data_IF_999816664353
#
_entry.id   IF_999816664353
#
_cell.length_a   1.000
_cell.length_b   1.000
_cell.length_c   1.000
_cell.angle_alpha   90.00
_cell.angle_beta   90.00
_cell.angle_gamma   90.00
#
_symmetry.space_group_name_H-M   'P 1'
#
loop_
_entity.id
_entity.type
_entity.pdbx_description
1 polymer ?
#
# COMPACT_ATOMS: atom_id res chain seq x y z
N UNK A 1 -6.42 -5.71 13.99
CA UNK A 1 -7.59 -6.30 13.04
C UNK A 1 -8.44 -7.32 13.24
N UNK A 2 -7.73 -8.74 12.96
CA UNK A 2 -8.78 -9.99 12.84
C UNK A 2 -9.35 -10.08 13.90
N UNK A 3 -8.19 -10.19 15.09
CA UNK A 3 -9.21 -9.98 16.25
C UNK A 3 -9.98 -9.62 16.65
N UNK A 4 -10.22 -8.35 16.39
CA UNK A 4 -11.20 -7.27 16.83
C UNK A 4 -12.28 -7.22 15.67
N UNK A 5 -12.37 -8.27 14.76
CA UNK A 5 -13.13 -8.34 13.92
C UNK A 5 -13.80 -10.35 13.99
N UNK A 6 -13.13 -11.01 14.36
CA UNK A 6 -13.17 -12.39 14.80
C UNK A 6 -14.34 -12.03 16.35
N UNK A 7 -13.74 -11.09 17.44
CA UNK A 7 -14.92 -10.62 18.37
C UNK A 7 -15.96 -10.62 17.82
N UNK A 8 -16.19 -9.02 17.01
CA UNK A 8 -17.32 -8.81 16.47
C UNK A 8 -18.32 -9.56 15.74
N UNK A 9 -17.58 -10.32 15.15
CA UNK A 9 -18.59 -12.03 14.27
C UNK A 9 -19.27 -12.74 15.43
N UNK A 10 -17.69 -12.92 16.41
CA UNK A 10 -18.84 -14.12 17.34
C UNK A 10 -19.93 -13.12 18.73
N UNK A 11 -19.91 -11.62 18.45
CA UNK A 11 -21.20 -11.48 19.20
C UNK A 11 -21.75 -11.36 18.39
N UNK A 12 -22.26 -11.36 16.84
CA UNK A 12 -22.66 -11.76 16.03
C UNK A 12 -23.30 -13.04 15.89
N UNK A 13 -23.12 -14.04 16.48
CA UNK A 13 -23.55 -15.58 16.08
C UNK A 13 -22.56 -16.23 14.87
N UNK A 14 -21.75 -15.04 14.18
CA UNK A 14 -21.07 -15.45 13.11
C UNK A 14 -19.67 -16.40 13.84
N UNK A 15 -19.40 -17.78 13.06
CA UNK A 15 -17.67 -17.43 13.00
C UNK A 15 -16.82 -17.02 13.13
N UNK A 16 -15.54 -17.08 13.88
CA UNK A 16 -14.69 -15.93 13.76
C UNK A 16 -13.51 -16.22 13.15
N UNK A 17 -12.97 -15.52 12.87
CA UNK A 17 -11.47 -15.54 11.35
C UNK A 17 -10.75 -16.32 11.96
N UNK A 18 -10.61 -17.39 10.79
CA UNK A 18 -9.87 -18.40 11.18
C UNK A 18 -8.23 -18.08 10.72
N UNK A 19 -7.43 -18.75 11.72
CA UNK A 19 -5.78 -18.71 11.41
C UNK A 19 -5.51 -18.69 9.65
N UNK A 20 -6.21 -19.75 8.91
CA UNK A 20 -6.08 -19.63 7.94
C UNK A 20 -6.00 -18.64 6.99
N UNK A 21 -7.73 -17.72 7.34
CA UNK A 21 -7.76 -16.53 6.49
C UNK A 21 -6.26 -15.43 6.95
N UNK A 22 -6.38 -15.76 8.46
CA UNK A 22 -4.83 -14.58 8.74
C UNK A 22 -4.22 -14.85 7.87
N UNK A 23 -3.48 -15.76 7.67
CA UNK A 23 -2.15 -15.69 7.36
C UNK A 23 -2.55 -16.06 5.81
N UNK A 24 -3.50 -16.16 5.01
CA UNK A 24 -4.08 -15.67 3.44
C UNK A 24 -3.58 -14.11 3.19
N UNK A 25 -4.30 -13.37 4.23
CA UNK A 25 -4.35 -12.18 4.23
C UNK A 25 -2.83 -11.64 4.71
N UNK A 26 -1.99 -12.26 5.21
CA UNK A 26 -0.66 -11.90 5.33
C UNK A 26 0.16 -11.96 4.05
N UNK A 27 -0.10 -13.27 3.29
CA UNK A 27 -0.03 -13.52 2.17
C UNK A 27 -0.19 -12.46 0.77
N UNK A 28 -1.59 -12.02 0.66
CA UNK A 28 -2.14 -10.97 0.16
C UNK A 28 -1.29 -9.64 -0.15
N UNK A 29 -1.28 -9.02 1.55
CA UNK A 29 -0.65 -7.97 1.88
C UNK A 29 1.47 -8.18 1.04
N UNK A 30 1.59 -9.35 1.20
CA UNK A 30 3.28 -9.38 1.08
C UNK A 30 3.05 -9.05 -0.38
N UNK A 31 2.37 -10.08 -1.16
CA UNK A 31 2.02 -9.82 -2.76
C UNK A 31 2.00 -8.25 -3.31
N UNK A 32 0.93 -7.73 -2.56
CA UNK A 32 0.54 -6.65 -3.20
C UNK A 32 1.54 -5.87 -3.35
N UNK A 33 2.14 -5.70 -2.02
CA UNK A 33 4.11 -4.97 -2.08
C UNK A 33 4.99 -5.12 -3.03
N UNK A 34 5.30 -6.73 -2.95
CA UNK A 34 6.49 -7.33 -3.16
C UNK A 34 5.90 -7.15 -5.22
N UNK A 35 4.84 -7.36 -5.48
CA UNK A 35 4.34 -7.14 -6.97
C UNK A 35 4.66 -5.38 -7.30
N UNK A 36 4.12 -4.59 -6.83
CA UNK A 36 4.50 -3.16 -6.90
C UNK A 36 5.97 -2.74 -6.89
N UNK A 37 6.64 -3.08 -6.16
CA UNK A 37 7.91 -2.88 -5.26
C UNK A 37 8.90 -3.20 -6.43
N UNK A 38 8.66 -4.70 -7.15
CA UNK A 38 9.61 -5.17 -8.07
C UNK A 38 10.00 -4.43 -9.36
N UNK A 39 8.78 -3.92 -9.61
CA UNK A 39 8.26 -2.96 -11.08
C UNK A 39 8.37 -1.63 -10.97
N UNK A 40 8.30 -0.97 -9.50
CA UNK A 40 8.29 -0.04 -9.57
C UNK A 40 9.05 0.89 -8.26
N UNK A 41 10.04 1.84 -8.52
CA UNK A 41 10.72 2.41 -7.49
C UNK A 41 10.53 3.51 -7.13
N UNK A 42 9.49 3.61 -6.08
CA UNK A 42 8.92 4.67 -5.36
C UNK A 42 10.44 5.20 -4.62
N UNK A 43 11.73 4.87 -4.49
CA UNK A 43 12.79 4.92 -3.91
C UNK A 43 13.17 6.45 -5.13
N UNK A 44 13.26 6.18 -6.09
CA UNK A 44 13.53 7.57 -7.35
C UNK A 44 12.94 8.38 -6.95
N UNK A 45 11.60 7.95 -6.93
CA UNK A 45 10.38 9.72 -6.89
C UNK A 45 10.79 10.17 -5.44
N UNK A 46 11.59 10.10 -4.32
CA UNK A 46 11.53 10.64 -2.93
C UNK A 46 10.65 9.45 -2.17
N UNK A 47 10.07 8.62 -2.49
CA UNK A 47 9.01 8.40 -2.03
C UNK A 47 9.64 7.19 -0.86
N UNK A 48 9.03 6.87 0.25
CA UNK A 48 9.46 5.69 1.25
C UNK A 48 8.84 4.66 0.63
N UNK A 49 9.14 3.51 0.65
CA UNK A 49 9.03 2.24 0.56
C UNK A 49 7.48 1.73 1.37
N UNK A 50 7.16 2.69 2.50
CA UNK A 50 5.87 2.34 3.41
C UNK A 50 4.50 3.06 2.59
N UNK A 51 4.62 3.57 1.44
CA UNK A 51 3.49 3.88 0.82
C UNK A 51 2.86 2.21 0.63
N UNK A 52 4.12 1.57 0.41
CA UNK A 52 3.32 0.37 -0.51
C UNK A 52 2.54 -0.35 1.22
N UNK A 53 3.10 -0.30 2.11
CA UNK A 53 2.19 -0.94 3.58
C UNK A 53 1.00 -0.51 3.53
N UNK A 54 1.26 0.81 3.43
CA UNK A 54 -0.41 1.66 3.38
C UNK A 54 -1.52 0.76 2.54
N UNK A 55 -0.47 1.24 0.98
CA UNK A 55 -1.59 0.51 0.19
C UNK A 55 -2.59 -0.66 0.40
N UNK A 56 -1.41 -1.83 0.65
CA UNK A 56 -1.49 -3.43 0.76
C UNK A 56 -2.49 -3.44 2.42
N UNK A 57 -2.15 -2.77 3.67
CA UNK A 57 -2.93 -2.34 4.37
C UNK A 57 -4.55 -2.24 4.39
N UNK A 58 -4.32 -1.50 3.39
CA UNK A 58 -5.88 -0.91 3.30
C UNK A 58 -6.85 -1.77 2.45
N UNK A 59 -5.50 -2.33 1.48
CA UNK A 59 -7.04 -3.32 0.56
C UNK A 59 -7.01 -4.77 1.50
N UNK A 60 -6.01 -5.28 2.40
CA UNK A 60 -6.39 -6.24 3.21
C UNK A 60 -7.60 -5.88 4.17
N UNK A 61 -7.35 -5.30 4.85
CA UNK A 61 -8.36 -4.93 5.49
C UNK A 61 -10.06 -4.74 5.26
N UNK A 62 -10.07 -3.61 4.08
CA UNK A 62 -11.63 -3.78 3.59
C UNK A 62 -11.72 -5.27 3.15
N UNK A 63 -10.67 -6.23 2.87
CA UNK A 63 -11.19 -7.22 2.28
C UNK A 63 -11.79 -8.01 3.52
N UNK A 64 -11.12 -7.79 4.65
CA UNK A 64 -11.54 -8.56 6.11
C UNK A 64 -12.80 -8.04 6.44
N UNK A 65 -13.28 -6.62 6.20
CA UNK A 65 -14.20 -6.39 6.45
C UNK A 65 -15.53 -6.17 5.63
N UNK A 66 -14.99 -7.61 4.43
CA UNK A 66 -16.32 -7.79 3.99
C UNK A 66 -16.78 -6.82 2.99
N UNK A 67 -15.66 -5.96 2.11
CA UNK A 67 -15.86 -4.76 0.90
C UNK A 67 -16.07 -5.14 0.25
N UNK A 68 -16.94 -5.29 -0.48
CA UNK A 68 -17.30 -5.16 -2.10
C UNK A 68 -16.04 -4.55 -3.01
N UNK A 69 -16.51 -4.68 -4.27
CA UNK A 69 -15.33 -4.61 -5.33
C UNK A 69 -15.44 -2.64 -5.67
N UNK A 70 -16.52 -2.26 -5.07
CA UNK A 70 -16.76 -0.81 -5.11
C UNK A 70 -16.12 -0.14 -4.07
N UNK A 71 -16.26 -0.36 -3.10
CA UNK A 71 -15.60 -0.30 -1.63
C UNK A 71 -14.29 -0.47 -1.39
N UNK A 72 -13.55 -1.11 -2.15
CA UNK A 72 -12.57 -1.79 -2.49
C UNK A 72 -11.52 -0.65 -2.84
N UNK A 73 -12.28 -0.35 -4.36
CA UNK A 73 -11.66 0.45 -5.15
C UNK A 73 -11.48 2.14 -4.30
N UNK A 74 -12.62 2.24 -3.81
CA UNK A 74 -13.17 3.78 -3.24
C UNK A 74 -11.82 3.63 -1.88
N UNK A 75 -11.32 2.73 -1.10
CA UNK A 75 -10.35 2.66 0.36
C UNK A 75 -8.96 2.63 -0.20
N UNK A 76 -8.67 1.90 -1.86
CA UNK A 76 -7.45 2.16 -2.26
C UNK A 76 -7.35 3.49 -2.96
N UNK A 77 -8.27 3.98 -3.42
CA UNK A 77 -8.23 5.57 -4.37
C UNK A 77 -7.55 6.53 -3.12
N UNK A 78 -8.51 6.25 -1.89
CA UNK A 78 -7.96 7.25 -1.08
C UNK A 78 -6.36 6.43 -0.04
N UNK A 79 -6.06 5.64 -0.10
CA UNK A 79 -4.53 5.06 -0.11
C UNK A 79 -3.47 5.76 -0.58
N UNK A 80 -4.24 6.16 -2.18
CA UNK A 80 -3.03 6.71 -3.09
C UNK A 80 -3.16 8.28 -3.14
N UNK A 81 -4.08 8.90 -2.64
CA UNK A 81 -4.29 10.42 -1.94
C UNK A 81 -3.84 10.98 -1.18
N UNK A 82 -3.89 10.25 0.44
CA UNK A 82 -3.49 10.78 1.36
C UNK A 82 -2.10 10.85 1.85
N UNK A 83 -1.49 11.41 2.21
CA UNK A 83 -0.03 11.97 2.89
C UNK A 83 0.71 10.62 2.30
N UNK A 84 1.54 10.73 1.32
CA UNK A 84 2.97 10.03 0.78
C UNK A 84 3.94 10.66 2.02
N UNK A 85 4.55 9.33 2.50
CA UNK A 85 5.93 9.39 3.22
C UNK A 85 6.79 9.64 2.13
N UNK A 86 7.75 10.92 2.67
CA UNK A 86 9.09 11.02 1.74
C UNK A 86 10.19 10.38 2.40
N UNK A 87 10.84 9.90 1.73
CA UNK A 87 12.31 9.07 2.19
C UNK A 87 13.40 9.47 3.42
N UNK A 88 13.11 11.02 3.20
CA UNK A 88 14.66 12.16 3.63
C UNK A 88 14.74 11.14 4.99
N UNK A 89 13.89 11.01 5.84
CA UNK A 89 14.03 10.48 6.95
C UNK A 89 14.93 9.31 7.66
N UNK A 90 14.96 8.69 6.46
CA UNK A 90 16.15 7.51 6.40
C UNK A 90 17.85 7.59 5.91
N UNK A 91 18.06 9.13 5.40
CA UNK A 91 19.23 9.14 5.01
C UNK A 91 20.10 10.60 6.45
N UNK A 92 21.02 10.25 6.54
CA UNK A 92 21.72 11.43 7.34
C UNK A 92 21.27 12.94 6.63
N UNK A 93 21.72 13.84 7.48
CA UNK A 93 21.27 14.04 9.06
C UNK A 93 19.80 13.75 9.81
N UNK A 94 19.09 13.53 8.63
CA UNK A 94 17.30 13.19 9.33
C UNK A 94 17.25 11.63 9.81
N UNK A 95 17.93 10.83 9.77
CA UNK A 95 18.32 9.25 10.01
C UNK A 95 17.62 10.03 11.76
N UNK A 96 16.02 9.25 12.20
CA UNK A 96 15.90 8.89 13.64
C UNK A 96 14.95 8.11 13.96
N UNK A 97 14.15 8.06 14.84
CA UNK A 97 13.33 7.60 15.49
C UNK A 97 12.09 7.22 14.81
N UNK A 98 11.61 8.07 13.74
CA UNK A 98 10.58 7.84 12.78
C UNK A 98 10.67 6.37 12.14
N UNK A 99 11.95 5.98 12.03
CA UNK A 99 12.50 4.46 11.47
C UNK A 99 12.02 2.90 11.86
N UNK A 100 11.85 3.58 13.23
CA UNK A 100 11.10 2.35 13.86
C UNK A 100 9.54 2.37 13.99
N UNK A 101 8.92 3.47 13.22
CA UNK A 101 7.70 3.53 13.53
C UNK A 101 6.94 3.79 11.73
N UNK A 102 6.96 4.18 11.36
CA UNK A 102 6.87 4.14 10.10
C UNK A 102 5.82 3.54 9.45
N UNK A 103 6.40 2.18 9.75
CA UNK A 103 5.61 0.71 8.79
C UNK A 103 4.08 1.36 10.09
N UNK A 104 4.53 1.08 11.03
CA UNK A 104 2.94 1.25 12.20
C UNK A 104 1.91 2.14 11.76
N UNK A 105 2.53 3.74 11.27
CA UNK A 105 1.88 4.56 11.19
C UNK A 105 1.07 3.99 9.71
N UNK A 106 1.96 3.75 8.44
CA UNK A 106 1.59 3.82 7.29
C UNK A 106 0.30 2.23 7.47
N UNK A 107 0.25 1.28 7.93
CA UNK A 107 -0.61 0.37 8.63
C UNK A 107 -1.74 0.66 9.48
N UNK A 108 -1.60 1.33 10.50
CA UNK A 108 -2.89 2.23 11.12
C UNK A 108 -3.58 3.34 9.74
N UNK A 109 -2.76 4.09 9.48
CA UNK A 109 -3.78 4.50 8.38
C UNK A 109 -4.60 4.12 7.27
N UNK A 110 -3.61 2.95 6.53
CA UNK A 110 -4.51 1.93 6.39
C UNK A 110 -5.48 1.02 6.45
N UNK A 111 -5.68 0.74 7.72
CA UNK A 111 -7.20 0.63 8.32
C UNK A 111 -8.67 1.76 8.74
N UNK A 112 -7.62 2.67 9.17
CA UNK A 112 -8.53 4.14 9.08
C UNK A 112 -9.47 4.41 7.49
N UNK A 113 -8.29 4.28 6.66
CA UNK A 113 -9.26 4.26 5.16
C UNK A 113 -9.76 3.58 4.36
N UNK A 114 -9.42 1.93 5.39
CA UNK A 114 -10.59 1.15 4.41
C UNK A 114 -11.82 1.25 5.39
N UNK A 115 -11.96 1.58 7.04
CA UNK A 115 -12.95 2.00 7.59
C UNK A 115 -13.91 3.23 7.18
N UNK A 116 -13.29 4.10 6.95
CA UNK A 116 -13.97 5.09 6.06
C UNK A 116 -14.84 4.97 4.83
N UNK A 117 -14.04 4.07 4.14
CA UNK A 117 -15.06 3.42 2.68
C UNK A 117 -15.94 2.53 2.76
N UNK A 118 -16.08 1.80 4.24
CA UNK A 118 -16.64 1.33 4.12
C UNK A 118 -17.88 1.53 5.38
N UNK A 119 -17.62 3.05 5.38
CA UNK A 119 -18.97 4.11 5.82
C UNK A 119 -19.30 4.71 4.48
N UNK A 120 -19.23 4.59 3.50
CA UNK A 120 -19.73 4.97 2.27
C UNK A 120 -19.32 6.20 2.02
N UNK A 121 -17.56 6.42 2.49
CA UNK A 121 -16.63 7.47 2.12
C UNK A 121 -17.01 7.26 0.30
N UNK A 122 -16.96 8.14 -0.26
CA UNK A 122 -16.65 8.15 -1.86
C UNK A 122 -15.27 8.04 -2.17
N UNK A 123 -15.28 7.27 -2.91
CA UNK A 123 -14.03 6.89 -3.98
C UNK A 123 -13.34 8.27 -4.81
N UNK A 124 -11.99 7.76 -5.06
CA UNK A 124 -11.68 9.14 -6.23
C UNK A 124 -10.96 8.33 -7.44
N UNK A 125 -12.21 8.29 -8.44
CA UNK A 125 -11.61 7.34 -10.02
C UNK A 125 -10.78 7.93 -10.50
N UNK A 126 -10.39 9.00 -10.28
CA UNK A 126 -9.23 9.30 -10.83
C UNK A 126 -7.57 9.82 -10.50
N UNK A 127 -7.41 9.01 -8.99
CA UNK A 127 -6.47 9.45 -8.31
C UNK A 127 -5.37 8.99 -8.67
N UNK A 128 -5.03 7.95 -9.41
CA UNK A 128 -3.62 7.54 -10.10
C UNK A 128 -3.44 8.02 -11.64
N UNK A 129 -4.66 8.63 -12.49
CA UNK A 129 -4.21 8.88 -13.75
C UNK A 129 -4.57 10.36 -14.41
N UNK A 130 -5.55 11.24 -13.18
CA UNK A 130 -5.88 12.57 -13.40
C UNK A 130 -5.02 13.66 -13.79
N UNK A 131 -4.81 14.32 -15.03
CA UNK A 131 -3.91 15.01 -15.67
C UNK A 131 -3.67 16.17 -14.90
N UNK A 132 -2.83 16.35 -14.43
CA UNK A 132 -1.97 17.56 -13.47
C UNK A 132 -2.28 17.31 -12.27
N UNK A 133 -2.73 16.53 -11.66
CA UNK A 133 -3.85 16.11 -10.48
C UNK A 133 -3.60 15.21 -9.56
N UNK A 134 -3.01 13.92 -10.77
CA UNK A 134 -3.23 12.66 -10.38
C UNK A 134 -2.22 12.05 -9.50
N UNK A 135 -1.79 10.70 -9.48
CA UNK A 135 -0.29 10.12 -8.61
C UNK A 135 0.65 10.48 -9.13
N UNK A 136 0.42 10.10 -10.53
CA UNK A 136 1.46 9.98 -11.61
C UNK A 136 1.81 10.86 -12.40
N UNK A 137 1.07 11.71 -12.42
CA UNK A 137 1.49 13.55 -13.23
C UNK A 137 2.30 13.96 -11.87
N UNK A 138 2.09 14.38 -10.13
CA UNK A 138 2.43 14.29 -8.97
C UNK A 138 4.16 14.10 -9.25
N UNK A 139 3.83 12.72 -9.34
CA UNK A 139 5.00 12.19 -8.28
C UNK A 139 6.06 11.06 -9.31
N UNK A 140 5.30 11.66 -10.40
CA UNK A 140 6.07 10.68 -11.10
C UNK A 140 6.48 11.14 -12.72
N UNK A 141 6.26 12.46 -13.02
CA UNK A 141 6.02 13.09 -14.18
C UNK A 141 7.15 14.60 -13.89
N UNK A 142 7.62 14.51 -12.67
CA UNK A 142 8.45 15.75 -12.55
C UNK A 142 10.19 15.00 -11.83
N UNK A 143 10.86 15.74 -12.65
CA UNK A 143 11.98 15.24 -12.13
C UNK A 143 13.08 15.75 -11.31
N UNK A 144 13.88 15.52 -10.77
CA UNK A 144 15.17 16.19 -10.07
C UNK A 144 16.20 15.74 -10.93
N UNK A 145 16.74 16.36 -11.56
CA UNK A 145 17.86 16.81 -12.57
C UNK A 145 19.03 15.73 -13.38
N UNK A 146 18.60 14.04 -12.75
CA UNK A 146 19.32 13.35 -13.56
C UNK A 146 18.39 11.98 -13.48
N UNK A 147 17.21 12.17 -12.94
CA UNK A 147 16.39 11.04 -13.35
C UNK A 147 15.25 11.64 -13.96
N UNK A 148 15.28 12.46 -14.50
CA UNK A 148 14.37 13.34 -15.75
C UNK A 148 13.58 12.04 -16.33
N UNK A 149 12.45 11.76 -16.18
CA UNK A 149 11.55 10.92 -17.13
C UNK A 149 10.99 12.62 -18.01
N UNK A 150 11.27 12.17 -19.00
CA UNK A 150 10.40 13.04 -19.82
C UNK A 150 9.38 12.94 -20.71
N UNK A 151 8.27 13.68 -20.89
CA UNK A 151 6.85 13.82 -20.70
C UNK A 151 6.59 12.57 -21.20
N UNK A 152 6.99 12.15 -22.36
CA UNK A 152 6.73 10.68 -23.07
C UNK A 152 7.14 9.52 -22.33
N UNK A 153 8.03 9.59 -20.83
CA UNK A 153 8.13 8.29 -20.25
C UNK A 153 7.41 8.37 -18.75
N UNK A 154 6.13 8.68 -18.90
CA UNK A 154 4.79 8.84 -17.75
C UNK A 154 4.64 7.16 -17.36
N UNK A 155 5.41 7.30 -16.30
CA UNK A 155 5.54 6.12 -15.76
C UNK A 155 3.91 5.55 -14.64
N UNK A 156 3.35 5.14 -15.34
CA UNK A 156 2.44 3.85 -15.12
C UNK A 156 2.88 3.47 -14.44
N UNK A 157 2.20 2.40 -13.41
CA UNK A 157 2.37 1.20 -12.36
C UNK A 157 2.53 0.27 -13.44
N UNK A 158 3.96 -0.58 -13.56
CA UNK A 158 3.93 -1.79 -14.06
C UNK A 158 3.47 -2.77 -13.43
N UNK A 159 2.93 -3.42 -14.20
CA UNK A 159 2.22 -5.23 -13.30
C UNK A 159 2.60 -6.30 -14.49
N UNK A 160 4.04 -6.12 -15.27
CA UNK A 160 3.91 -7.52 -15.91
C UNK A 160 3.83 -8.64 -15.12
N UNK A 161 4.25 -9.01 -14.07
CA UNK A 161 4.26 -9.83 -13.36
C UNK A 161 2.78 -10.43 -12.82
N UNK A 162 2.16 -11.73 -12.65
CA UNK A 162 0.86 -11.94 -12.50
C UNK A 162 1.07 -11.67 -10.85
N UNK A 163 -0.36 -11.02 -10.27
CA UNK A 163 -0.78 -11.04 -9.57
C UNK A 163 -1.04 -12.74 -8.75
N UNK A 164 -0.79 -13.00 -7.68
CA UNK A 164 -1.15 -14.24 -6.97
C UNK A 164 0.27 -14.57 -5.78
N UNK A 165 0.48 -15.93 -5.96
CA UNK A 165 2.12 -15.82 -4.85
C UNK A 165 3.06 -15.65 -5.52
N UNK A 166 3.47 -14.68 -6.96
CA UNK A 166 4.63 -14.66 -7.44
C UNK A 166 5.45 -14.32 -6.29
N UNK A 167 5.31 -13.11 -5.52
CA UNK A 167 6.44 -12.89 -4.70
C UNK A 167 6.38 -13.92 -3.59
N UNK A 168 6.17 -14.74 -3.31
CA UNK A 168 6.10 -16.41 -2.01
C UNK A 168 6.56 -17.05 -2.62
N UNK A 169 6.65 -16.95 -4.15
CA UNK A 169 7.25 -18.67 -4.55
C UNK A 169 8.37 -18.36 -5.34
N UNK A 170 8.62 -17.18 -6.13
CA UNK A 170 9.52 -16.72 -6.90
C UNK A 170 11.17 -15.88 -6.23
N UNK A 171 10.83 -14.79 -5.09
CA UNK A 171 11.20 -13.99 -4.63
C UNK A 171 12.44 -14.78 -3.56
N UNK A 172 13.82 -15.33 -3.21
CA UNK A 172 14.40 -15.37 -2.49
C UNK A 172 14.51 -14.44 -1.34
N UNK A 173 13.93 -14.76 0.17
CA UNK A 173 14.09 -13.25 0.99
C UNK A 173 15.79 -13.65 1.32
N UNK A 174 16.37 -12.47 1.07
CA UNK A 174 17.62 -12.23 1.19
C UNK A 174 17.72 -11.11 2.57
N UNK A 175 17.72 -11.22 3.72
CA UNK A 175 17.98 -10.28 5.00
C UNK A 175 19.28 -10.03 4.84
N UNK A 176 19.22 -9.05 4.27
CA UNK A 176 21.08 -8.20 4.70
C UNK A 176 20.47 -6.90 5.64
N UNK A 177 21.27 -7.71 6.91
CA UNK A 177 22.04 -6.41 7.92
C UNK A 177 22.89 -6.00 7.21
N UNK A 178 23.32 -4.82 7.57
CA UNK A 178 24.39 -4.40 7.19
C UNK A 178 24.95 -4.06 8.69
N UNK A 179 26.06 -4.62 8.84
CA UNK A 179 26.79 -4.33 9.96
C UNK A 179 26.88 -3.30 10.37
#
# INVERSE_FOLDING_TARGET
VADHFSQKRLANGEAPLTVRIVLEAMIMAHEIQGVIALENSFNRVGLDHVILVKVASTAVTAKLMGANREQLLSALSHAFADGQALRTYRHAPNAGSRKSWAAGDASSRGVRLADIAMRGEMGIPGVLSAKQWGFYDVLFSHTNNDLALKPEDKREFSFSRPYGSYVMENVLFKISFPA
#
